data_IF_707430883032
#
_entry.id   IF_707430883032
#
_cell.length_a   1.000
_cell.length_b   1.000
_cell.length_c   1.000
_cell.angle_alpha   90.00
_cell.angle_beta   90.00
_cell.angle_gamma   90.00
#
_symmetry.space_group_name_H-M   'P 1'
#
loop_
_entity.id
_entity.type
_entity.pdbx_description
1 polymer ?
#
# COMPACT_ATOMS: atom_id res chain seq x y z
N UNK A 1 29.84 -28.49 -6.44
CA UNK A 1 28.92 -29.09 -4.91
C UNK A 1 30.13 -28.97 -4.28
N UNK A 2 30.35 -28.35 -3.12
CA UNK A 2 30.98 -28.24 -1.82
C UNK A 2 30.51 -28.84 -0.48
N UNK A 3 30.84 -29.74 0.20
CA UNK A 3 30.48 -30.65 1.39
C UNK A 3 30.81 -30.16 2.21
N UNK A 4 29.97 -29.48 3.21
CA UNK A 4 30.66 -29.60 5.03
C UNK A 4 30.36 -30.48 5.60
N UNK A 5 30.71 -30.59 6.57
CA UNK A 5 30.25 -31.40 7.83
C UNK A 5 29.95 -30.94 8.81
N UNK A 6 28.41 -30.38 9.33
CA UNK A 6 27.88 -29.96 10.08
C UNK A 6 27.72 -30.16 11.11
N UNK A 7 27.57 -31.66 11.37
CA UNK A 7 27.30 -32.71 12.50
C UNK A 7 28.23 -33.85 12.28
N UNK A 8 29.17 -34.56 13.17
CA UNK A 8 29.93 -35.56 13.31
C UNK A 8 29.04 -36.20 14.75
N UNK A 9 28.82 -37.36 14.37
CA UNK A 9 28.57 -38.28 15.67
C UNK A 9 29.12 -39.23 15.89
N UNK A 10 30.01 -39.55 16.43
CA UNK A 10 30.57 -41.58 16.76
C UNK A 10 29.76 -42.23 18.00
N UNK A 11 29.09 -43.14 17.89
CA UNK A 11 28.98 -43.67 18.96
C UNK A 11 30.13 -44.20 19.43
N UNK A 12 30.23 -44.27 20.64
CA UNK A 12 31.60 -45.39 21.09
C UNK A 12 31.29 -46.30 22.11
N UNK A 13 29.83 -46.54 22.36
CA UNK A 13 29.70 -47.96 23.08
C UNK A 13 28.82 -48.90 21.97
N UNK A 14 28.62 -50.33 22.23
CA UNK A 14 28.47 -51.25 21.88
C UNK A 14 27.06 -51.61 22.07
N UNK A 15 26.14 -51.12 23.23
CA UNK A 15 25.43 -51.44 24.00
C UNK A 15 23.95 -50.13 23.23
N UNK A 16 23.04 -50.84 23.06
CA UNK A 16 22.26 -49.99 22.29
C UNK A 16 21.51 -49.09 23.44
N UNK A 17 21.74 -49.31 24.37
CA UNK A 17 20.69 -48.65 25.39
C UNK A 17 21.50 -47.26 25.99
N UNK A 18 23.08 -47.05 25.49
CA UNK A 18 24.13 -46.29 25.91
C UNK A 18 24.20 -45.38 24.84
N UNK A 19 24.19 -46.21 23.42
CA UNK A 19 24.02 -45.89 22.00
C UNK A 19 22.65 -44.68 21.92
N UNK A 20 21.93 -44.96 22.73
CA UNK A 20 20.92 -43.61 22.46
C UNK A 20 20.98 -42.62 23.82
N UNK A 21 20.89 -43.02 24.75
CA UNK A 21 21.98 -41.90 25.03
C UNK A 21 23.20 -40.70 24.46
N UNK A 22 23.67 -41.59 24.07
CA UNK A 22 24.66 -40.73 23.85
C UNK A 22 24.24 -39.85 22.27
N UNK A 23 23.28 -40.13 21.63
CA UNK A 23 22.46 -39.33 20.50
C UNK A 23 22.17 -38.40 21.26
N UNK A 24 21.16 -38.50 22.09
CA UNK A 24 20.25 -37.49 22.86
C UNK A 24 20.97 -36.70 24.24
N UNK A 25 22.07 -36.99 24.24
CA UNK A 25 23.10 -35.48 24.99
C UNK A 25 22.54 -34.28 24.24
N UNK A 26 22.79 -32.72 24.62
CA UNK A 26 22.71 -31.87 23.90
C UNK A 26 24.40 -31.39 23.26
N UNK A 27 24.37 -31.70 22.00
CA UNK A 27 25.75 -31.53 21.15
C UNK A 27 26.41 -30.53 22.01
N UNK A 28 27.75 -30.83 21.93
CA UNK A 28 28.77 -29.64 21.99
C UNK A 28 29.05 -29.22 20.80
N UNK A 29 28.12 -28.00 20.12
CA UNK A 29 28.49 -27.19 18.94
C UNK A 29 29.66 -26.95 18.48
N UNK A 30 30.85 -28.02 17.57
CA UNK A 30 31.56 -27.97 16.93
C UNK A 30 31.70 -26.31 16.60
N UNK A 31 32.66 -25.41 17.38
CA UNK A 31 32.96 -23.82 17.31
C UNK A 31 32.67 -23.25 15.64
N UNK A 32 31.15 -23.17 15.33
CA UNK A 32 30.96 -22.08 14.89
C UNK A 32 32.14 -21.01 14.13
N UNK A 33 32.40 -21.07 13.25
CA UNK A 33 33.57 -19.84 12.72
C UNK A 33 32.95 -18.88 13.01
N UNK A 34 33.20 -17.91 14.05
CA UNK A 34 32.87 -16.93 13.96
C UNK A 34 33.47 -15.65 12.70
N UNK A 35 32.08 -15.82 12.06
CA UNK A 35 32.13 -14.77 11.04
C UNK A 35 32.36 -13.50 11.29
N UNK A 36 33.14 -12.64 10.89
CA UNK A 36 33.35 -11.62 11.18
C UNK A 36 32.16 -10.87 10.73
N UNK A 37 31.58 -9.58 11.64
CA UNK A 37 30.14 -8.82 11.21
C UNK A 37 30.36 -8.23 9.38
N UNK A 38 31.15 -8.19 8.79
CA UNK A 38 31.17 -7.87 7.41
C UNK A 38 30.57 -9.09 6.35
N UNK A 39 31.45 -10.57 7.05
CA UNK A 39 31.03 -11.68 6.12
C UNK A 39 29.50 -12.37 6.50
N UNK A 40 29.22 -11.80 7.62
CA UNK A 40 27.50 -12.07 8.34
C UNK A 40 26.61 -11.12 7.74
N UNK A 41 27.30 -10.01 7.67
CA UNK A 41 26.49 -8.93 6.99
C UNK A 41 26.22 -9.19 5.39
N UNK A 42 27.34 -9.46 4.58
CA UNK A 42 26.78 -9.83 3.01
C UNK A 42 26.48 -11.05 3.10
N UNK A 43 26.48 -11.68 3.84
CA UNK A 43 25.72 -13.12 3.78
C UNK A 43 24.35 -12.92 3.90
N UNK A 44 24.07 -12.05 4.43
CA UNK A 44 22.75 -11.94 4.95
C UNK A 44 22.01 -11.31 3.83
N UNK A 45 22.81 -9.92 3.29
CA UNK A 45 22.46 -9.27 1.96
C UNK A 45 22.29 -10.58 1.18
N UNK A 46 22.87 -11.20 0.59
CA UNK A 46 22.69 -12.44 -0.51
C UNK A 46 21.86 -13.17 -0.42
N UNK A 47 21.54 -13.26 1.20
CA UNK A 47 20.30 -14.48 1.32
C UNK A 47 19.02 -13.36 1.01
N UNK A 48 18.74 -11.83 1.45
CA UNK A 48 17.60 -11.22 1.08
C UNK A 48 17.45 -11.18 0.00
N UNK A 49 18.64 -10.99 -1.38
CA UNK A 49 18.57 -11.01 -2.81
C UNK A 49 18.39 -12.22 -3.57
N UNK A 50 18.73 -13.07 -2.83
CA UNK A 50 18.54 -14.36 -3.58
C UNK A 50 17.47 -15.14 -3.42
N UNK A 51 16.84 -14.74 -1.83
CA UNK A 51 15.56 -15.35 -1.65
C UNK A 51 13.98 -15.53 -2.44
N UNK A 52 13.79 -16.18 -3.04
CA UNK A 52 12.53 -15.96 -4.47
C UNK A 52 11.22 -16.50 -3.18
N UNK A 53 10.17 -15.88 -2.45
CA UNK A 53 9.37 -15.99 -2.14
C UNK A 53 8.53 -16.73 -3.27
N UNK A 54 7.89 -17.79 -3.66
CA UNK A 54 7.25 -18.49 -3.87
C UNK A 54 5.62 -18.50 -3.11
N UNK A 55 5.22 -16.73 -3.42
CA UNK A 55 3.94 -16.58 -2.44
C UNK A 55 2.99 -16.95 -3.94
N UNK A 56 2.01 -17.98 -3.26
CA UNK A 56 0.83 -17.90 -3.67
C UNK A 56 -0.09 -16.64 -4.35
N UNK A 57 -0.73 -16.89 -5.29
CA UNK A 57 -1.51 -15.77 -5.63
C UNK A 57 -2.42 -15.35 -4.07
N UNK A 58 -2.65 -14.67 -3.07
CA UNK A 58 -3.16 -14.09 -2.22
C UNK A 58 -4.57 -13.51 -3.28
N UNK A 59 -5.78 -13.76 -2.23
CA UNK A 59 -6.76 -12.94 -2.66
C UNK A 59 -7.13 -11.44 -2.86
N UNK A 60 -6.28 -10.79 -1.88
CA UNK A 60 -6.37 -9.38 -2.11
C UNK A 60 -5.21 -8.94 -2.47
N UNK A 61 -4.07 -9.54 -3.25
CA UNK A 61 -2.62 -9.31 -3.97
C UNK A 61 -3.87 -8.12 -5.48
N UNK A 62 -2.94 -7.29 -5.69
CA UNK A 62 -3.08 -6.09 -6.10
C UNK A 62 -1.73 -6.18 -7.52
N UNK A 63 -2.58 -5.45 -9.06
CA UNK A 63 -1.38 -5.06 -9.38
C UNK A 63 -1.30 -3.69 -9.05
N UNK A 64 0.08 -3.11 -9.90
CA UNK A 64 0.56 -1.66 -9.65
C UNK A 64 -0.26 -0.36 -10.59
N UNK A 65 -1.23 -1.14 -11.48
CA UNK A 65 -1.82 -0.17 -12.24
C UNK A 65 -3.31 0.14 -11.88
N UNK A 66 -4.12 -0.99 -10.81
CA UNK A 66 -5.06 -0.66 -9.73
C UNK A 66 -5.13 -0.17 -8.53
N UNK A 67 -3.71 0.74 -8.86
CA UNK A 67 -3.63 1.58 -7.56
C UNK A 67 -4.01 2.70 -8.01
N UNK A 68 -3.96 3.33 -9.36
CA UNK A 68 -4.26 4.44 -10.01
C UNK A 68 -5.71 4.57 -10.17
N UNK A 69 -6.42 3.33 -10.27
CA UNK A 69 -7.74 3.34 -10.12
C UNK A 69 -8.58 3.38 -9.07
N UNK A 70 -7.85 3.06 -7.87
CA UNK A 70 -8.38 2.98 -6.70
C UNK A 70 -9.37 1.74 -6.46
N UNK A 71 -8.67 0.24 -7.28
CA UNK A 71 -9.92 -0.37 -7.50
C UNK A 71 -9.56 -1.44 -6.41
N UNK A 72 -8.71 -1.48 -5.63
CA UNK A 72 -8.19 -2.56 -4.51
C UNK A 72 -8.81 -2.29 -2.61
N UNK A 73 -9.29 -3.03 -2.55
CA UNK A 73 -9.33 -2.86 -0.95
C UNK A 73 -8.63 -4.46 0.08
N UNK A 74 -7.87 -3.63 0.96
CA UNK A 74 -7.31 -5.02 1.84
C UNK A 74 -7.95 -5.46 3.09
N UNK A 75 -8.90 -6.10 3.38
CA UNK A 75 -9.26 -6.56 4.73
C UNK A 75 -7.77 -7.01 5.50
N UNK A 76 -8.20 -6.45 6.51
CA UNK A 76 -6.97 -6.87 7.87
C UNK A 76 -7.21 -7.67 9.11
N UNK A 77 -8.54 -7.27 9.33
CA UNK A 77 -9.61 -8.19 10.23
C UNK A 77 -11.06 -8.05 10.60
N UNK A 78 -11.45 -9.03 10.99
CA UNK A 78 -12.84 -9.37 10.66
C UNK A 78 -13.45 -9.88 12.81
N UNK A 79 -13.94 -9.48 12.87
CA UNK A 79 -14.56 -10.18 14.37
C UNK A 79 -15.14 -11.26 14.05
N UNK A 80 -15.00 -12.63 14.70
CA UNK A 80 -15.47 -13.66 14.12
C UNK A 80 -16.99 -14.23 14.80
N UNK A 81 -17.77 -12.93 15.65
CA UNK A 81 -18.50 -12.92 15.88
C UNK A 81 -19.93 -11.58 15.25
N UNK A 82 -19.48 -10.93 15.31
CA UNK A 82 -19.75 -9.50 14.47
C UNK A 82 -19.56 -9.25 13.70
N UNK A 83 -19.96 -8.39 12.70
CA UNK A 83 -19.78 -7.90 11.37
C UNK A 83 -18.40 -6.70 11.36
N UNK A 84 -18.17 -6.68 12.89
CA UNK A 84 -17.32 -5.74 12.68
C UNK A 84 -15.69 -6.09 11.61
N UNK A 85 -14.93 -5.10 11.51
CA UNK A 85 -14.00 -5.08 10.22
C UNK A 85 -13.48 -3.94 10.25
N UNK A 86 -12.11 -4.40 10.16
CA UNK A 86 -10.89 -3.35 9.69
C UNK A 86 -10.35 -3.52 8.15
N UNK A 87 -10.54 -2.62 7.52
CA UNK A 87 -10.18 -2.15 6.10
C UNK A 87 -9.14 -1.10 5.71
N UNK A 88 -7.84 -1.80 4.81
CA UNK A 88 -7.31 -0.76 4.39
C UNK A 88 -8.03 0.03 3.15
N UNK A 89 -8.61 0.97 3.74
CA UNK A 89 -9.46 1.98 2.41
C UNK A 89 -8.54 3.50 2.05
N UNK A 90 -8.29 3.93 0.76
CA UNK A 90 -8.32 4.83 0.51
C UNK A 90 -9.25 5.91 0.43
N UNK A 91 -8.68 7.42 0.86
CA UNK A 91 -10.01 8.28 0.74
C UNK A 91 -10.06 8.59 -0.75
N UNK A 92 -11.19 8.21 -1.13
CA UNK A 92 -11.59 8.43 -2.44
C UNK A 92 -11.31 10.08 -2.88
N UNK A 93 -11.97 10.90 -2.46
CA UNK A 93 -11.86 12.12 -2.49
C UNK A 93 -10.38 12.64 -2.72
N UNK A 94 -9.34 12.55 -1.64
CA UNK A 94 -8.18 13.51 -1.67
C UNK A 94 -7.54 11.81 -2.80
N UNK A 95 -7.52 10.63 -3.14
CA UNK A 95 -6.75 10.15 -4.31
C UNK A 95 -7.12 10.55 -5.56
N UNK A 96 -8.74 11.02 -5.88
CA UNK A 96 -8.96 11.43 -7.15
C UNK A 96 -8.60 12.55 -7.23
N UNK A 97 -8.40 13.72 -5.95
CA UNK A 97 -7.86 15.07 -6.04
C UNK A 97 -6.02 14.86 -6.29
N UNK A 98 -4.97 13.99 -5.87
CA UNK A 98 -4.09 13.84 -5.92
C UNK A 98 -3.83 13.48 -7.43
N UNK A 99 -4.35 12.71 -7.90
CA UNK A 99 -4.31 12.00 -9.22
C UNK A 99 -4.49 12.98 -10.59
N UNK A 100 -5.58 13.78 -10.20
CA UNK A 100 -5.59 15.22 -10.66
C UNK A 100 -4.82 16.14 -10.42
N UNK A 101 -3.91 16.33 -9.53
CA UNK A 101 -3.33 17.35 -9.21
C UNK A 101 -1.85 16.78 -10.04
N UNK A 102 -1.43 15.66 -10.13
CA UNK A 102 -0.56 15.26 -11.14
C UNK A 102 -1.13 14.96 -12.49
N UNK A 103 -2.13 14.50 -13.29
CA UNK A 103 -2.19 15.00 -14.46
C UNK A 103 -1.97 16.55 -14.82
N UNK A 104 -2.51 17.53 -13.99
CA UNK A 104 -2.14 18.66 -14.12
C UNK A 104 -1.29 19.33 -13.83
N UNK A 105 -0.02 18.95 -13.19
CA UNK A 105 1.29 19.29 -13.44
C UNK A 105 1.51 18.62 -15.07
N UNK A 106 1.94 17.43 -14.92
CA UNK A 106 2.43 17.08 -15.79
C UNK A 106 1.72 17.47 -17.14
N UNK A 107 0.58 18.06 -17.53
CA UNK A 107 0.34 18.92 -18.43
C UNK A 107 0.88 20.40 -18.79
N UNK A 108 0.67 20.76 -17.32
CA UNK A 108 1.69 22.09 -16.95
C UNK A 108 3.28 22.34 -17.45
N UNK A 109 3.48 21.46 -17.33
CA UNK A 109 5.18 20.86 -17.18
C UNK A 109 5.12 20.75 -18.63
N UNK A 110 4.29 19.93 -19.46
CA UNK A 110 4.62 19.60 -21.16
C UNK A 110 4.20 21.28 -21.62
N UNK A 111 3.53 21.92 -21.42
CA UNK A 111 3.07 23.23 -21.52
C UNK A 111 3.82 24.18 -21.71
N UNK A 112 4.64 24.19 -20.28
CA UNK A 112 5.63 24.99 -20.34
C UNK A 112 6.62 24.76 -20.93
N UNK A 113 7.49 23.00 -21.09
CA UNK A 113 8.66 23.30 -21.95
C UNK A 113 8.25 23.54 -23.35
N UNK A 114 7.40 22.87 -24.17
CA UNK A 114 7.08 22.96 -24.97
C UNK A 114 6.95 25.12 -25.56
N UNK A 115 6.33 25.73 -24.56
CA UNK A 115 6.92 27.28 -24.83
C UNK A 115 7.74 28.01 -24.37
N UNK A 116 8.77 27.27 -23.93
CA UNK A 116 10.02 27.85 -23.41
C UNK A 116 10.81 27.52 -24.63
N UNK A 117 10.86 25.85 -25.08
CA UNK A 117 10.88 25.77 -26.63
C UNK A 117 11.12 26.54 -27.64
N UNK A 118 10.10 27.34 -27.96
CA UNK A 118 9.86 28.01 -28.64
C UNK A 118 10.64 29.50 -28.36
N UNK A 119 11.04 29.46 -27.28
CA UNK A 119 11.48 30.66 -26.03
C UNK A 119 10.37 32.09 -26.00
N UNK A 120 9.22 31.29 -25.71
CA UNK A 120 8.05 32.12 -24.93
C UNK A 120 8.48 31.84 -23.48
N UNK A 121 8.55 32.93 -22.38
CA UNK A 121 8.90 32.74 -21.11
C UNK A 121 7.67 33.05 -20.28
N UNK A 122 6.54 32.48 -19.92
CA UNK A 122 5.11 32.92 -19.36
C UNK A 122 5.32 33.31 -17.99
N UNK A 123 6.22 32.53 -16.92
CA UNK A 123 6.05 32.54 -16.05
C UNK A 123 7.51 33.32 -15.79
N UNK A 124 7.83 34.24 -14.41
CA UNK A 124 9.23 34.50 -14.35
C UNK A 124 9.97 33.44 -13.57
N UNK A 125 11.63 33.39 -13.80
CA UNK A 125 12.79 32.30 -13.36
C UNK A 125 12.19 31.81 -12.31
N UNK A 126 11.99 32.68 -11.17
CA UNK A 126 12.22 32.20 -9.81
C UNK A 126 11.19 30.94 -9.57
N UNK A 127 9.66 31.19 -10.42
CA UNK A 127 8.68 30.89 -10.06
C UNK A 127 8.94 29.40 -11.33
N UNK A 128 9.63 29.52 -12.39
CA UNK A 128 9.65 28.73 -12.95
C UNK A 128 10.49 27.31 -11.96
N UNK A 129 11.83 28.14 -12.03
CA UNK A 129 12.48 26.76 -10.95
C UNK A 129 12.03 26.40 -9.81
N UNK A 130 11.27 27.03 -9.13
CA UNK A 130 10.32 26.75 -7.69
C UNK A 130 9.23 25.36 -8.11
N UNK A 131 8.74 25.57 -9.17
CA UNK A 131 7.94 25.00 -10.36
C UNK A 131 8.36 23.24 -10.32
N UNK A 132 9.80 23.54 -11.22
CA UNK A 132 10.69 22.51 -11.61
C UNK A 132 10.82 21.64 -10.69
N UNK A 133 11.85 22.29 -9.45
CA UNK A 133 11.89 21.61 -7.88
C UNK A 133 10.79 20.61 -7.34
N UNK A 134 9.93 21.75 -7.48
CA UNK A 134 8.69 20.78 -6.83
C UNK A 134 8.02 19.67 -7.65
N UNK A 135 8.03 20.04 -8.67
CA UNK A 135 8.13 18.45 -9.59
C UNK A 135 8.66 17.54 -9.98
N UNK A 136 10.23 18.03 -9.60
CA UNK A 136 11.08 17.10 -9.27
C UNK A 136 10.76 15.91 -7.98
N UNK A 137 11.30 16.72 -7.18
CA UNK A 137 10.71 15.85 -5.65
C UNK A 137 9.52 15.32 -5.59
N UNK A 138 7.87 16.12 -5.93
CA UNK A 138 6.89 15.39 -5.53
C UNK A 138 6.74 14.45 -6.81
N UNK A 139 6.70 14.37 -7.81
CA UNK A 139 6.63 14.08 -9.28
C UNK A 139 7.03 12.94 -9.58
N UNK A 140 8.44 13.06 -9.74
CA UNK A 140 9.97 12.27 -9.61
C UNK A 140 9.76 11.42 -9.02
N UNK A 141 9.72 11.56 -7.27
CA UNK A 141 9.46 11.05 -5.98
C UNK A 141 9.02 10.09 -5.90
N UNK A 142 7.26 10.62 -6.72
CA UNK A 142 6.30 9.14 -6.95
C UNK A 142 6.53 8.23 -8.17
N UNK A 143 7.28 8.60 -9.14
CA UNK A 143 7.54 7.72 -10.25
C UNK A 143 8.46 6.82 -9.79
N UNK A 144 10.07 7.36 -8.82
CA UNK A 144 10.56 6.50 -8.61
C UNK A 144 10.18 5.40 -7.24
N UNK A 145 8.93 6.01 -6.71
CA UNK A 145 8.40 4.96 -5.84
C UNK A 145 7.37 4.46 -6.39
N UNK A 146 6.80 4.43 -7.88
CA UNK A 146 5.48 3.65 -8.08
C UNK A 146 6.21 2.71 -9.59
N UNK A 147 7.43 2.78 -10.04
CA UNK A 147 7.93 2.88 -11.47
C UNK A 147 8.31 1.10 -10.96
N UNK A 148 9.28 0.67 -9.85
CA UNK A 148 9.72 -0.29 -9.56
C UNK A 148 8.67 -1.48 -9.20
N UNK A 149 7.33 -1.54 -8.25
CA UNK A 149 6.65 -2.19 -8.41
C UNK A 149 5.79 -2.38 -9.87
N UNK A 150 6.06 -1.62 -11.02
CA UNK A 150 5.46 -1.84 -12.24
C UNK A 150 6.09 -3.14 -12.81
N UNK A 151 7.66 -3.24 -12.10
CA UNK A 151 8.22 -4.31 -12.82
C UNK A 151 8.50 -5.89 -11.93
N UNK A 152 7.94 -5.86 -10.80
CA UNK A 152 7.80 -6.68 -9.99
C UNK A 152 6.68 -7.82 -10.58
N UNK A 153 7.48 -8.99 -10.67
CA UNK A 153 6.23 -10.42 -10.85
C UNK A 153 5.95 -10.69 -9.37
N UNK A 154 5.93 -10.06 -8.01
CA UNK A 154 5.92 -10.20 -6.83
C UNK A 154 4.35 -10.42 -6.12
N UNK A 155 3.47 -10.73 -5.57
CA UNK A 155 2.37 -10.42 -4.73
C UNK A 155 2.29 -8.86 -4.95
N UNK A 156 1.54 -8.03 -4.54
CA UNK A 156 1.66 -6.55 -4.80
C UNK A 156 0.59 -6.43 -3.54
N UNK A 157 0.46 -5.45 -2.62
CA UNK A 157 -0.35 -4.72 -1.88
C UNK A 157 -0.45 -3.45 -2.00
N UNK A 158 -1.69 -2.81 -1.40
CA UNK A 158 -1.94 -1.40 -1.59
C UNK A 158 -1.04 -0.81 -0.70
N UNK A 159 -0.68 -0.91 0.34
CA UNK A 159 0.18 -0.73 1.44
C UNK A 159 1.52 0.46 0.49
N UNK A 160 1.73 -1.04 -0.11
CA UNK A 160 3.68 -0.75 -1.14
C UNK A 160 3.19 0.97 -1.57
N UNK A 161 1.75 1.20 -2.72
CA UNK A 161 1.64 2.18 -2.44
C UNK A 161 1.58 3.50 -1.84
N UNK A 162 1.47 3.51 -0.72
CA UNK A 162 1.33 4.70 0.38
C UNK A 162 2.20 5.71 0.33
N UNK A 163 3.70 5.44 -0.10
CA UNK A 163 4.94 6.14 0.06
C UNK A 163 4.48 7.05 -1.47
N UNK A 164 4.29 5.76 -2.31
CA UNK A 164 4.08 7.11 -3.43
C UNK A 164 2.84 7.98 -3.23
N UNK A 165 2.03 7.71 -3.30
CA UNK A 165 0.40 8.17 -2.62
C UNK A 165 1.20 9.57 -1.90
N UNK A 166 1.66 9.41 -0.49
CA UNK A 166 2.24 10.72 0.29
C UNK A 166 2.52 11.63 -0.87
N UNK A 167 3.46 11.63 -1.61
CA UNK A 167 4.17 12.22 -2.28
C UNK A 167 3.27 13.11 -3.49
N UNK A 168 2.50 12.61 -4.23
CA UNK A 168 1.40 12.52 -4.93
C UNK A 168 0.26 13.27 -4.13
N UNK A 169 -0.15 13.11 -3.03
CA UNK A 169 -0.90 14.16 -2.07
C UNK A 169 -0.60 15.31 -2.14
N UNK A 170 1.26 15.74 -1.79
CA UNK A 170 1.33 16.81 -1.82
C UNK A 170 2.01 17.56 -2.88
N UNK A 171 1.48 16.81 -3.95
CA UNK A 171 1.24 17.92 -5.13
C UNK A 171 -0.13 18.47 -5.47
N UNK A 172 -0.65 18.36 -4.53
CA UNK A 172 -1.90 19.13 -4.61
C UNK A 172 -2.05 20.48 -3.82
N UNK A 173 -1.57 20.39 -3.29
CA UNK A 173 -1.03 22.40 -2.72
C UNK A 173 -0.28 22.70 -3.25
N UNK A 174 0.56 21.73 -3.61
CA UNK A 174 1.46 22.72 -4.88
C UNK A 174 0.92 23.34 -6.32
N UNK A 175 0.22 22.52 -6.82
CA UNK A 175 -0.43 23.11 -8.25
C UNK A 175 -1.45 23.74 -7.83
N UNK A 176 -2.25 23.92 -6.74
CA UNK A 176 -2.84 24.83 -6.35
C UNK A 176 -2.49 26.15 -6.34
N UNK A 177 -1.21 26.60 -5.53
CA UNK A 177 -0.41 27.43 -5.48
C UNK A 177 0.16 28.43 -6.65
N UNK A 178 0.56 27.28 -7.22
CA UNK A 178 0.97 27.65 -8.79
C UNK A 178 -0.11 28.31 -9.38
N UNK A 179 -1.36 27.48 -9.54
CA UNK A 179 -2.06 28.13 -9.97
C UNK A 179 -2.63 29.58 -9.50
N UNK A 180 -3.01 29.48 -8.54
CA UNK A 180 -3.59 30.90 -7.66
C UNK A 180 -2.37 31.94 -8.05
N UNK A 181 -0.93 31.58 -8.19
CA UNK A 181 0.13 32.89 -8.60
C UNK A 181 -0.25 33.11 -9.99
N UNK A 182 -0.13 32.26 -10.89
CA UNK A 182 0.00 32.49 -12.09
C UNK A 182 -1.23 32.59 -12.97
N UNK A 183 -2.48 32.41 -12.76
CA UNK A 183 -3.64 32.45 -13.11
C UNK A 183 -4.82 33.17 -12.74
N UNK A 184 -4.49 33.76 -11.42
CA UNK A 184 -5.27 33.94 -10.47
C UNK A 184 -5.42 35.40 -9.40
N UNK A 185 -5.31 36.64 -10.84
CA UNK A 185 -4.95 37.76 -10.86
C UNK A 185 -6.05 38.85 -9.87
N UNK A 186 -7.26 38.13 -10.13
CA UNK A 186 -8.33 39.08 -9.39
C UNK A 186 -8.35 38.56 -8.06
N UNK A 187 -8.89 39.19 -6.92
CA UNK A 187 -9.32 38.78 -6.06
C UNK A 187 -10.41 37.92 -5.84
N UNK A 188 -11.71 38.05 -6.67
CA UNK A 188 -12.90 37.65 -6.68
C UNK A 188 -12.62 35.79 -7.10
N UNK A 189 -11.63 35.64 -7.95
CA UNK A 189 -10.99 34.17 -8.99
C UNK A 189 -10.19 33.42 -7.30
N UNK A 190 -9.95 34.72 -6.68
CA UNK A 190 -8.28 33.32 -5.51
C UNK A 190 -9.48 33.60 -4.36
N UNK A 191 -10.48 33.76 -3.78
CA UNK A 191 -11.29 33.78 -3.22
C UNK A 191 -12.23 32.65 -3.44
N UNK A 192 -13.02 32.36 -4.92
CA UNK A 192 -13.33 31.19 -5.35
C UNK A 192 -12.71 29.86 -5.01
N UNK A 193 -10.77 30.57 -5.61
CA UNK A 193 -10.45 29.21 -5.45
C UNK A 193 -10.23 28.60 -4.28
N UNK A 194 -9.97 29.23 -3.08
CA UNK A 194 -10.30 29.20 -1.40
C UNK A 194 -11.23 28.42 -1.04
N UNK A 195 -12.63 29.03 -1.76
CA UNK A 195 -14.06 28.55 -1.29
C UNK A 195 -13.75 27.01 -1.70
N UNK A 196 -13.53 26.57 -3.22
CA UNK A 196 -13.17 25.28 -3.80
C UNK A 196 -12.73 24.38 -2.90
N UNK A 197 -11.26 25.03 -2.61
CA UNK A 197 -10.25 24.03 -2.00
C UNK A 197 -11.26 23.48 -0.10
N UNK A 198 -11.08 24.45 0.31
CA UNK A 198 -12.45 24.41 1.69
C UNK A 198 -13.25 23.09 1.27
N UNK A 199 -14.01 23.28 0.13
CA UNK A 199 -15.08 22.38 -0.13
C UNK A 199 -14.55 21.08 -0.41
N UNK A 200 -13.26 20.83 -1.35
CA UNK A 200 -12.79 19.31 -1.33
C UNK A 200 -12.71 19.20 0.50
N UNK A 201 -11.68 20.05 1.03
CA UNK A 201 -11.40 19.42 1.89
C UNK A 201 -12.48 19.17 2.67
N UNK A 202 -13.71 19.78 3.08
CA UNK A 202 -14.63 19.23 3.78
C UNK A 202 -15.53 17.88 3.44
N UNK A 203 -15.34 17.88 2.11
CA UNK A 203 -15.74 16.45 1.08
C UNK A 203 -14.88 15.59 1.62
N UNK A 204 -13.38 15.10 2.12
CA UNK A 204 -12.44 14.99 2.29
C UNK A 204 -12.39 14.69 4.09
N UNK A 205 -13.09 14.75 4.53
CA UNK A 205 -13.42 15.21 5.95
C UNK A 205 -15.08 14.20 5.84
N UNK A 206 -15.67 14.41 5.34
CA UNK A 206 -16.93 13.97 5.36
C UNK A 206 -16.38 12.37 4.96
N UNK A 207 -15.83 11.97 3.83
CA UNK A 207 -15.63 10.77 3.40
C UNK A 207 -14.79 10.01 4.12
N UNK A 208 -14.03 10.52 4.99
CA UNK A 208 -13.05 10.24 5.92
C UNK A 208 -14.28 9.47 7.30
N UNK A 209 -15.36 10.75 7.77
CA UNK A 209 -15.99 10.22 8.75
C UNK A 209 -17.21 9.18 8.21
N UNK A 210 -17.33 8.45 7.17
CA UNK A 210 -18.11 7.59 6.24
C UNK A 210 -18.04 6.33 6.73
N UNK A 211 -16.25 6.38 6.56
CA UNK A 211 -14.81 5.35 6.36
C UNK A 211 -15.09 5.02 7.60
N UNK A 212 -14.93 5.89 8.66
CA UNK A 212 -13.86 5.48 9.68
C UNK A 212 -14.39 4.29 10.31
N UNK A 213 -15.68 4.18 10.57
CA UNK A 213 -16.24 2.43 11.39
C UNK A 213 -15.18 1.55 10.52
N UNK A 214 -15.24 1.29 9.35
CA UNK A 214 -14.07 0.56 8.63
C UNK A 214 -12.67 0.38 8.91
N UNK A 215 -12.25 1.61 9.20
CA UNK A 215 -10.87 2.00 9.38
C UNK A 215 -10.40 1.51 11.26
N UNK A 216 -11.40 1.50 11.79
CA UNK A 216 -11.24 1.51 13.24
C UNK A 216 -12.08 0.05 13.79
N UNK A 217 -12.67 -0.64 13.01
CA UNK A 217 -13.32 -1.77 13.33
C UNK A 217 -14.60 -1.65 14.17
N UNK A 218 -15.11 -0.35 14.31
CA UNK A 218 -16.39 0.18 15.74
C UNK A 218 -17.17 1.22 15.07
N UNK A 219 -18.28 1.32 15.06
CA UNK A 219 -19.45 0.17 15.19
C UNK A 219 -19.73 -1.02 14.30
N UNK A 220 -19.85 -2.43 15.41
CA UNK A 220 -20.28 -3.34 13.85
C UNK A 220 -20.97 -2.34 12.78
N UNK A 221 -21.40 -2.53 12.00
CA UNK A 221 -21.76 -2.14 10.66
C UNK A 221 -23.24 -3.17 10.37
N UNK A 222 -24.09 -3.00 10.13
CA UNK A 222 -24.96 -4.26 9.09
C UNK A 222 -24.73 -4.44 7.94
N UNK A 223 -24.91 -5.01 7.33
CA UNK A 223 -24.77 -5.99 6.17
C UNK A 223 -25.39 -4.69 4.90
N UNK A 224 -26.46 -4.30 5.09
CA UNK A 224 -26.79 -3.10 4.29
C UNK A 224 -26.21 -1.86 4.84
N UNK A 225 -25.73 -1.51 5.36
CA UNK A 225 -24.95 -0.60 5.53
C UNK A 225 -23.57 -0.43 5.20
N UNK A 226 -23.21 -1.74 5.41
CA UNK A 226 -21.52 -2.13 4.18
C UNK A 226 -22.38 -1.66 2.94
N UNK A 227 -23.12 -2.12 2.37
CA UNK A 227 -23.51 -2.35 0.78
C UNK A 227 -23.75 -0.89 0.09
N UNK A 228 -23.96 0.36 1.13
CA UNK A 228 -24.01 1.86 0.80
C UNK A 228 -22.65 1.98 1.38
N UNK A 229 -21.44 1.69 1.99
CA UNK A 229 -20.41 2.24 2.10
C UNK A 229 -19.57 1.75 0.83
N UNK A 230 -19.93 0.55 0.31
CA UNK A 230 -19.46 0.24 -0.94
C UNK A 230 -19.37 1.45 -2.48
N UNK A 231 -18.58 2.54 -2.00
CA UNK A 231 -18.74 3.33 -2.85
C UNK A 231 -18.05 2.85 -4.42
N UNK A 232 -17.24 1.82 -4.41
CA UNK A 232 -16.72 1.56 -5.59
C UNK A 232 -16.77 0.07 -5.45
N UNK A 233 -17.58 -0.25 -6.95
CA UNK A 233 -18.18 -1.86 -6.91
C UNK A 233 -16.98 -3.08 -7.06
N UNK A 234 -15.32 -2.17 -6.79
CA UNK A 234 -14.10 -3.19 -7.22
C UNK A 234 -13.81 -3.66 -5.42
N UNK A 235 -14.64 -2.81 -4.64
CA UNK A 235 -14.30 -2.92 -3.39
C UNK A 235 -14.71 -3.98 -2.60
N UNK A 236 -14.20 -5.26 -2.59
CA UNK A 236 -14.53 -6.38 -1.82
C UNK A 236 -14.92 -6.33 -0.86
N UNK A 237 -15.99 -5.67 -0.07
CA UNK A 237 -15.82 -5.74 1.41
C UNK A 237 -16.87 -7.07 1.46
N UNK A 238 -15.96 -7.27 3.01
CA UNK A 238 -17.12 -8.85 3.39
C UNK A 238 -18.14 -9.12 4.16
N UNK A 239 -18.98 -9.12 3.39
CA UNK A 239 -20.69 -9.35 3.84
C UNK A 239 -21.12 -10.96 4.15
N UNK A 240 -21.12 -10.98 5.70
CA UNK A 240 -21.23 -11.98 6.29
C UNK A 240 -22.93 -11.95 5.67
N UNK A 241 -23.34 -12.97 5.21
CA UNK A 241 -24.64 -13.77 4.81
C UNK A 241 -25.44 -13.63 6.64
N UNK A 242 -25.94 -13.28 6.93
CA UNK A 242 -27.03 -14.04 8.63
C UNK A 242 -27.76 -15.13 8.29
N UNK A 243 -27.20 -16.07 8.45
CA UNK A 243 -28.11 -17.30 8.58
C UNK A 243 -29.10 -17.00 9.42
N UNK A 244 -30.13 -16.56 9.42
CA UNK A 244 -31.44 -16.51 10.16
C UNK A 244 -31.33 -17.82 10.96
N UNK A 245 -31.59 -17.69 12.67
CA UNK A 245 -31.14 -18.93 13.31
C UNK A 245 -33.08 -18.90 13.27
N UNK A 246 -33.38 -20.13 13.03
CA UNK A 246 -35.51 -20.33 13.20
C UNK A 246 -35.93 -20.78 12.34
N UNK A 247 -36.12 -22.12 12.73
CA UNK A 247 -37.42 -23.19 11.95
C UNK A 247 -37.91 -23.51 11.12
N UNK A 248 -37.62 -24.76 10.84
CA UNK A 248 -38.74 -25.66 10.79
C UNK A 248 -37.60 -27.24 10.77
N UNK A 249 -37.44 -27.99 11.83
CA UNK A 249 -38.27 -28.76 12.11
C UNK A 249 -39.40 -29.87 11.01
N UNK A 250 -39.00 -31.17 11.04
CA UNK A 250 -39.69 -32.34 10.53
C UNK A 250 -39.06 -33.17 9.31
N UNK A 251 -39.14 -34.33 9.54
CA UNK A 251 -39.38 -35.77 8.77
C UNK A 251 -38.43 -35.78 7.38
N UNK A 252 -38.00 -36.84 7.25
CA UNK A 252 -37.61 -38.46 6.95
C UNK A 252 -36.96 -39.25 7.34
N UNK A 253 -37.75 -39.68 8.07
CA UNK A 253 -37.31 -41.79 8.07
C UNK A 253 -38.36 -42.52 6.66
N UNK A 254 -37.46 -42.83 5.81
CA UNK A 254 -38.25 -43.73 4.80
C UNK A 254 -37.26 -43.52 3.87
N UNK A 255 -36.04 -44.59 3.12
CA UNK A 255 -36.81 -45.87 3.11
C UNK A 255 -35.04 -46.19 3.31
#
# INVERSE_FOLDING_TARGET
>A
MLWNVEEHRYGLSQEKHELKRELSSPLSTAVAEELSFLQKFWELQSKMLTVRSHEQEHKYSSTALQWLTLDTSIAYWMHPKSNAQIHLLPNSVIWGSSSLALIAYLVTLIFYLLRRRRCIYDIPEGLWEQFSITGWVLAGGWMFNFLPYLLTDKPLFLYHYLPAATLQTLLIPAMLSHFADCFLRSKISRHLLTALTLAILASAIQNHRMLCPLSLGFPPLQSHELAQLQELHSWELLIRQQRTPGYSLQNNTSD
#
